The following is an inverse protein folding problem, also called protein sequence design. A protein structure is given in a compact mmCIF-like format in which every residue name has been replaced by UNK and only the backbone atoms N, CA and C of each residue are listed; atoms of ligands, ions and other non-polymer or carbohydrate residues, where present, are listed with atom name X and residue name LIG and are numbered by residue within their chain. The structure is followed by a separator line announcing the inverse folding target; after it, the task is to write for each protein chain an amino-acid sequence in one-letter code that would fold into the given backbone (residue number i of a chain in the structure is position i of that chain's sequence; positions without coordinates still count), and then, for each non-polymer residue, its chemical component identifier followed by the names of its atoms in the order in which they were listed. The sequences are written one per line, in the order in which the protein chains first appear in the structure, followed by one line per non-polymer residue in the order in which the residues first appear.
data_IF_434241099981
#
_entry.id   IF_434241099981
#
_cell.length_a   1.000
_cell.length_b   1.000
_cell.length_c   1.000
_cell.angle_alpha   90.00
_cell.angle_beta   90.00
_cell.angle_gamma   90.00
#
_symmetry.space_group_name_H-M   'P 1'
#
loop_
_entity.id
_entity.type
_entity.pdbx_description
1 polymer ?
#
# COMPACT_ATOMS: atom_id res chain seq x y z
N UNK A 1 1.52 -6.62 -17.60
CA UNK A 1 1.31 -6.68 -16.11
C UNK A 1 1.60 -5.97 -15.55
N UNK A 2 0.79 -5.30 -14.70
CA UNK A 2 1.72 -4.53 -13.62
C UNK A 2 2.99 -4.81 -12.40
N UNK A 3 2.79 -6.00 -12.57
CA UNK A 3 3.19 -7.28 -11.38
C UNK A 3 4.58 -7.30 -11.83
N UNK A 4 5.40 -7.45 -13.50
CA UNK A 4 6.81 -7.60 -13.80
C UNK A 4 7.45 -6.31 -12.81
N UNK A 5 7.12 -5.43 -12.62
CA UNK A 5 7.53 -4.31 -12.31
C UNK A 5 8.26 -4.63 -11.00
N UNK A 6 7.27 -4.78 -10.08
CA UNK A 6 7.46 -5.46 -9.19
C UNK A 6 8.49 -6.74 -8.48
N UNK A 7 8.46 -7.24 -9.71
CA UNK A 7 9.57 -8.86 -9.38
C UNK A 7 10.67 -8.40 -9.73
N UNK A 8 10.75 -7.42 -10.86
CA UNK A 8 12.40 -6.87 -10.77
C UNK A 8 12.81 -6.17 -9.77
N UNK A 9 11.83 -5.33 -9.53
CA UNK A 9 12.58 -4.74 -7.73
C UNK A 9 12.77 -5.82 -6.92
N UNK A 10 12.35 -6.82 -6.85
CA UNK A 10 12.68 -7.92 -6.04
C UNK A 10 13.67 -8.08 -5.64
N UNK A 11 13.72 -9.00 -6.91
CA UNK A 11 15.24 -9.76 -8.04
C UNK A 11 16.45 -8.45 -7.72
N UNK A 12 15.98 -7.46 -8.09
CA UNK A 12 17.32 -6.22 -7.58
C UNK A 12 17.58 -5.87 -6.25
N UNK A 13 16.66 -6.07 -5.51
CA UNK A 13 16.90 -5.73 -3.77
C UNK A 13 17.59 -7.43 -3.06
N UNK A 14 17.25 -8.18 -4.04
CA UNK A 14 18.19 -9.71 -3.46
C UNK A 14 19.49 -9.44 -4.06
N UNK A 15 19.63 -9.44 -5.10
CA UNK A 15 20.80 -9.34 -5.72
C UNK A 15 21.92 -8.64 -4.87
N UNK A 16 21.39 -7.20 -4.44
CA UNK A 16 22.06 -5.86 -3.55
C UNK A 16 22.87 -6.72 -2.18
N UNK A 17 22.15 -7.69 -1.90
CA UNK A 17 23.22 -8.74 -0.61
C UNK A 17 23.77 -9.16 -1.11
N UNK A 18 23.95 -10.06 -2.29
CA UNK A 18 25.13 -10.80 -3.04
C UNK A 18 26.20 -9.70 -3.27
N UNK A 19 26.34 -8.85 -3.60
CA UNK A 19 27.31 -7.66 -4.07
C UNK A 19 27.41 -6.73 -2.08
N UNK A 20 26.92 -7.27 -1.55
CA UNK A 20 27.37 -6.15 0.01
C UNK A 20 27.04 -5.01 -0.10
N UNK A 21 25.77 -4.56 -0.99
CA UNK A 21 24.95 -3.46 -0.97
C UNK A 21 24.11 -3.20 -0.16
N UNK A 22 23.66 -2.34 0.88
CA UNK A 22 22.66 -1.91 1.58
C UNK A 22 21.43 -1.36 1.05
N UNK A 23 20.55 -1.80 1.23
CA UNK A 23 19.07 -0.99 0.34
C UNK A 23 19.38 0.43 1.10
N UNK A 24 18.47 1.34 0.30
CA UNK A 24 18.24 2.17 0.98
C UNK A 24 16.76 3.16 1.30
N UNK A 25 16.61 4.36 1.89
CA UNK A 25 15.11 4.75 1.26
C UNK A 25 14.50 4.90 0.46
N UNK A 26 15.16 5.39 -0.47
CA UNK A 26 15.05 5.47 -2.09
C UNK A 26 14.60 4.37 -2.66
N UNK A 27 15.63 3.06 -2.71
CA UNK A 27 15.46 1.94 -2.86
C UNK A 27 14.07 1.27 -2.85
N UNK A 28 13.67 1.49 -1.23
CA UNK A 28 12.27 0.77 -0.83
C UNK A 28 10.94 1.69 -1.26
N UNK A 29 11.30 3.20 -1.10
CA UNK A 29 10.33 3.58 -2.04
C UNK A 29 9.84 2.99 -3.25
N UNK A 30 11.08 3.33 -4.17
CA UNK A 30 10.81 2.44 -5.59
C UNK A 30 9.88 1.70 -5.55
N UNK A 31 10.56 0.79 -5.17
CA UNK A 31 9.71 -0.52 -5.03
C UNK A 31 7.92 -0.57 -4.97
N UNK A 32 8.00 -0.10 -3.33
CA UNK A 32 6.22 0.22 -3.03
C UNK A 32 5.21 1.28 -3.93
N UNK A 33 6.32 1.70 -4.91
CA UNK A 33 5.65 2.82 -5.86
C UNK A 33 5.35 1.20 -6.96
N UNK A 34 6.40 1.05 -7.32
CA UNK A 34 5.84 -0.34 -8.27
C UNK A 34 4.53 -1.34 -7.67
N UNK A 35 4.71 -1.73 -6.60
CA UNK A 35 3.25 -1.78 -5.95
C UNK A 35 2.36 -1.24 -5.98
N UNK A 36 1.90 0.17 -6.24
CA UNK A 36 0.72 0.93 -6.25
C UNK A 36 0.70 1.07 -7.41
N UNK A 37 1.55 0.94 -8.28
CA UNK A 37 0.94 0.66 -10.10
C UNK A 37 0.69 -0.87 -10.57
N UNK A 38 0.87 -1.81 -9.90
CA UNK A 38 0.06 -2.52 -10.03
C UNK A 38 -1.10 -3.09 -9.54
N UNK A 39 -1.38 -2.54 -8.23
CA UNK A 39 -2.33 -2.63 -7.59
C UNK A 39 -3.36 -2.13 -8.57
N UNK A 40 -3.64 -1.37 -9.48
CA UNK A 40 -4.28 -0.80 -10.62
C UNK A 40 -4.83 -1.89 -11.76
N UNK A 41 -3.81 -2.96 -11.58
CA UNK A 41 -4.09 -4.03 -12.96
C UNK A 41 -4.82 -5.13 -12.21
N UNK A 42 -5.83 -5.05 -11.15
CA UNK A 42 -6.59 -6.46 -10.92
C UNK A 42 -6.08 -7.15 -10.04
N UNK A 43 -5.03 -7.00 -8.97
CA UNK A 43 -4.28 -7.94 -8.55
C UNK A 43 -3.86 -6.75 -6.76
N UNK A 44 -5.02 -6.43 -6.61
CA UNK A 44 -4.78 -5.28 -5.34
C UNK A 44 -4.48 -5.42 -4.01
N UNK A 45 -5.28 -6.79 -3.50
CA UNK A 45 -4.24 -7.56 -2.13
C UNK A 45 -2.83 -7.91 -2.66
N UNK A 46 -2.72 -8.89 -3.25
CA UNK A 46 -0.93 -8.95 -3.73
C UNK A 46 -0.50 -7.95 -3.48
N UNK A 47 -0.73 -6.41 -4.50
CA UNK A 47 0.18 -5.30 -4.57
C UNK A 47 0.28 -4.71 -3.18
N UNK A 48 -0.84 -4.84 -2.29
CA UNK A 48 -1.21 -3.94 -0.98
C UNK A 48 0.03 -5.01 -0.02
N UNK A 49 -0.58 -6.29 0.01
CA UNK A 49 0.23 -7.44 0.94
C UNK A 49 1.82 -7.06 0.82
N UNK A 50 2.35 -6.91 -0.68
CA UNK A 50 3.66 -6.73 -0.56
C UNK A 50 4.23 -5.18 -0.18
N UNK A 51 3.52 -4.30 -0.60
CA UNK A 51 3.74 -3.18 -0.18
C UNK A 51 4.26 -3.15 1.36
N UNK A 52 3.27 -3.11 1.94
CA UNK A 52 3.37 -3.45 3.16
C UNK A 52 4.68 -4.64 4.02
N UNK A 53 5.19 -5.79 3.43
CA UNK A 53 6.29 -6.40 3.65
C UNK A 53 7.27 -5.59 3.43
N UNK A 54 7.59 -4.84 2.14
CA UNK A 54 8.79 -4.01 1.92
C UNK A 54 8.63 -2.91 3.57
N UNK A 55 7.57 -1.85 3.61
CA UNK A 55 7.61 -1.41 4.91
C UNK A 55 8.31 -1.85 6.33
N UNK A 56 7.92 -3.16 6.35
CA UNK A 56 8.45 -4.16 7.44
C UNK A 56 10.27 -3.92 7.16
N UNK A 57 10.48 -4.97 5.86
CA UNK A 57 11.78 -4.85 5.62
C UNK A 57 12.74 -3.66 6.09
N UNK A 58 12.02 -2.61 5.32
CA UNK A 58 12.64 -1.54 5.76
C UNK A 58 12.48 -0.73 7.11
N UNK A 59 11.89 -1.11 7.53
CA UNK A 59 12.14 -1.13 9.60
C UNK A 59 12.88 -1.79 10.02
N UNK A 60 12.99 -2.90 9.70
CA UNK A 60 13.96 -4.41 10.06
C UNK A 60 15.80 -3.62 9.88
N UNK A 61 15.76 -3.31 8.31
CA UNK A 61 17.21 -2.72 8.49
C UNK A 61 17.34 -1.23 8.79
N UNK A 62 16.44 -0.66 9.32
CA UNK A 62 16.78 0.46 10.09
C UNK A 62 16.80 1.38 9.67
N UNK A 63 15.84 1.49 8.68
CA UNK A 63 15.38 2.87 7.87
C UNK A 63 14.01 3.20 8.19
N UNK A 64 13.71 4.50 8.51
CA UNK A 64 12.61 5.21 8.59
C UNK A 64 11.43 5.33 7.29
N UNK A 65 10.54 4.88 7.53
CA UNK A 65 9.30 5.49 6.56
C UNK A 65 9.04 7.79 6.18
N UNK A 66 9.65 7.23 5.32
CA UNK A 66 9.25 8.88 5.10
C UNK A 66 7.40 9.56 4.70
N UNK A 67 7.75 10.61 4.64
CA UNK A 67 6.46 10.93 3.79
C UNK A 67 5.99 10.82 2.59
N UNK A 68 6.80 10.49 1.77
CA UNK A 68 7.07 9.89 -0.02
C UNK A 68 6.50 8.38 0.62
N UNK A 69 7.21 7.38 1.83
CA UNK A 69 6.97 6.09 1.66
C UNK A 69 5.54 5.82 1.95
N UNK A 70 5.15 6.73 2.68
CA UNK A 70 3.67 6.66 3.84
C UNK A 70 2.34 7.25 2.13
N UNK A 71 2.82 8.45 1.45
CA UNK A 71 2.25 8.53 0.93
C UNK A 71 1.32 7.74 -0.21
N UNK A 72 2.64 6.68 -0.88
CA UNK A 72 2.88 6.12 -1.65
C UNK A 72 1.99 4.73 -1.31
N UNK A 73 2.12 4.26 -0.07
CA UNK A 73 1.69 3.61 0.59
C UNK A 73 -0.21 3.50 0.74
N UNK A 74 -0.45 4.46 0.62
CA UNK A 74 -2.15 5.29 0.96
C UNK A 74 -2.34 5.02 -0.67
N UNK A 75 -1.55 5.82 -1.71
CA UNK A 75 -2.21 5.17 -2.89
C UNK A 75 -2.15 3.62 -3.42
N UNK A 76 -1.47 2.97 -2.95
CA UNK A 76 -1.57 1.48 -3.14
C UNK A 76 -2.39 0.93 -2.06
N UNK A 77 -2.96 1.49 -1.04
CA UNK A 77 -4.12 1.22 -0.26
C UNK A 77 -5.65 1.85 -0.94
N UNK A 78 -5.87 3.11 -1.52
CA UNK A 78 -7.06 3.34 -2.21
C UNK A 78 -6.95 2.44 -3.69
N UNK A 79 -6.18 2.52 -4.13
CA UNK A 79 -6.01 1.49 -5.77
C UNK A 79 -6.37 -0.11 -5.11
N UNK A 80 -6.15 -0.88 -4.36
CA UNK A 80 -6.29 -1.89 -4.23
C UNK A 80 -8.17 -2.24 -3.14
N UNK A 81 -8.39 -1.03 -2.67
CA UNK A 81 -9.65 -0.87 -2.22
C UNK A 81 -10.60 -1.13 -3.58
N UNK A 82 -10.36 0.02 -4.52
CA UNK A 82 -10.65 0.08 -5.52
C UNK A 82 -11.04 -0.45 -6.79
N UNK A 83 -10.01 -1.61 -6.34
CA UNK A 83 -9.66 -3.45 -7.19
C UNK A 83 -10.51 -4.15 -6.30
N UNK A 84 -11.67 -4.06 -5.25
CA UNK A 84 -12.14 -4.87 -4.41
C UNK A 84 -11.38 -5.32 -3.24
N UNK A 85 -10.60 -4.69 -2.97
CA UNK A 85 -10.11 -5.40 -1.79
C UNK A 85 -10.45 -4.62 -0.65
N UNK A 86 -11.40 -4.92 0.13
CA UNK A 86 -11.70 -3.91 0.71
C UNK A 86 -11.12 -3.76 2.25
N UNK A 87 -9.87 -4.67 2.29
CA UNK A 87 -8.97 -4.42 3.62
C UNK A 87 -8.05 -3.52 3.04
N UNK A 88 -8.22 -2.92 2.19
CA UNK A 88 -7.38 -1.67 1.35
C UNK A 88 -7.68 -0.48 2.20
N UNK A 89 -8.72 -0.46 2.50
CA UNK A 89 -9.18 0.65 3.34
C UNK A 89 -8.39 0.63 4.59
N UNK A 90 -8.62 -0.46 5.59
CA UNK A 90 -8.13 -0.29 6.53
C UNK A 90 -6.76 -0.08 7.08
N UNK A 91 -5.62 -0.82 5.86
CA UNK A 91 -4.00 -0.34 5.79
C UNK A 91 -4.19 0.99 5.65
N UNK A 92 -4.93 1.12 4.72
CA UNK A 92 -4.85 2.77 4.57
C UNK A 92 -4.68 3.92 5.51
N UNK A 93 -6.29 3.42 6.14
CA UNK A 93 -6.33 4.24 7.44
C UNK A 93 -5.21 3.92 8.79
N UNK A 94 -4.39 2.65 8.49
CA UNK A 94 -3.15 2.18 9.61
C UNK A 94 -1.98 3.32 9.18
N UNK A 95 -1.67 3.93 7.95
CA UNK A 95 -0.55 4.34 7.27
C UNK A 95 -1.07 5.66 7.98
N UNK A 96 -2.56 6.76 7.48
CA UNK A 96 -2.60 7.51 8.40
C UNK A 96 -2.59 8.05 9.69
N UNK A 97 -2.71 7.11 10.21
CA UNK A 97 -2.15 7.12 11.62
C UNK A 97 -0.97 6.69 12.38
N UNK A 98 -0.10 6.11 11.35
CA UNK A 98 1.42 6.01 11.27
C UNK A 98 2.09 7.62 11.15
N UNK A 99 1.37 8.19 10.34
CA UNK A 99 1.99 9.56 9.61
C UNK A 99 1.77 10.45 11.03
N UNK A 100 0.47 10.74 11.16
CA UNK A 100 -0.28 11.66 12.34
C UNK A 100 0.81 11.30 13.97
N UNK A 101 1.47 9.86 13.79
CA UNK A 101 2.07 10.23 14.97
C UNK A 101 3.62 9.97 14.92
N UNK A 102 3.74 10.05 14.01
CA UNK A 102 5.25 10.45 13.34
C UNK A 102 5.29 12.12 13.24
N UNK A 103 4.60 12.72 13.36
CA UNK A 103 4.35 14.61 13.06
C UNK A 103 4.37 14.30 11.24
N UNK A 104 4.06 13.45 10.45
CA UNK A 104 4.05 13.53 9.06
C UNK A 104 2.50 13.90 8.81
N UNK A 105 2.80 14.75 7.50
CA UNK A 105 1.51 14.83 7.06
C UNK A 105 0.96 14.11 5.64
N UNK A 106 -0.03 13.59 5.76
CA UNK A 106 -0.61 13.22 4.31
C UNK A 106 -0.92 14.42 3.18
N UNK A 107 -0.66 13.83 2.41
CA UNK A 107 -1.36 15.00 0.94
C UNK A 107 -2.82 15.37 1.33
N UNK A 108 -3.26 16.29 1.19
CA UNK A 108 -4.63 16.25 1.27
C UNK A 108 -5.31 15.24 -0.33
N UNK A 109 -4.74 15.28 -1.10
CA UNK A 109 -5.54 14.59 -2.20
C UNK A 109 -5.46 13.12 -2.17
N UNK A 110 -4.77 12.27 -1.04
CA UNK A 110 -4.61 11.17 -0.77
C UNK A 110 -5.47 10.53 0.18
N UNK A 111 -5.88 11.19 1.11
CA UNK A 111 -6.63 11.86 2.27
C UNK A 111 -7.82 11.33 1.67
N UNK A 112 -8.03 12.33 0.74
CA UNK A 112 -10.00 12.43 -0.51
C UNK A 112 -10.01 11.11 -1.05
N UNK A 113 -9.07 10.62 -1.65
CA UNK A 113 -8.68 9.15 -2.28
C UNK A 113 -9.03 7.91 -1.39
N UNK A 114 -8.70 7.76 -0.30
CA UNK A 114 -8.89 6.83 0.79
C UNK A 114 -10.27 6.65 0.76
N UNK A 115 -10.90 8.24 1.24
CA UNK A 115 -12.02 8.33 2.38
C UNK A 115 -13.19 8.24 1.18
N UNK A 116 -12.86 8.73 -0.36
CA UNK A 116 -14.01 8.36 -1.18
C UNK A 116 -14.15 6.70 -1.64
N UNK A 117 -13.43 5.87 -1.44
CA UNK A 117 -12.91 4.24 -1.33
C UNK A 117 -13.70 3.85 -0.01
N UNK A 118 -13.67 4.53 1.21
CA UNK A 118 -13.89 4.08 2.59
C UNK A 118 -15.54 4.27 2.33
N UNK A 119 -16.57 5.31 1.45
CA UNK A 119 -17.44 5.51 1.42
C UNK A 119 -18.40 4.60 0.12
N UNK A 120 -17.79 4.25 -0.60
CA UNK A 120 -18.09 3.21 -1.68
C UNK A 120 -18.08 1.87 -1.00
N UNK A 121 -17.48 0.92 -0.07
CA UNK A 121 -17.52 -0.19 0.61
C UNK A 121 -17.89 -0.23 1.44
N UNK A 122 -18.37 1.39 2.45
CA UNK A 122 -19.22 1.15 3.27
C UNK A 122 -20.96 0.77 2.33
N UNK A 123 -21.21 1.87 1.22
CA UNK A 123 -22.43 1.40 0.85
C UNK A 123 -22.71 0.26 -0.03
N UNK A 124 -21.65 -0.54 -0.25
CA UNK A 124 -21.84 -1.95 -0.70
C UNK A 124 -21.84 -3.24 0.63
N UNK A 125 -21.45 -2.46 1.29
CA UNK A 125 -21.75 -3.30 2.75
C UNK A 125 -23.21 -3.20 3.52
N UNK A 126 -23.60 -2.04 2.95
CA UNK A 126 -25.29 -1.82 3.48
C UNK A 126 -25.95 -2.65 2.62
N UNK A 127 -25.88 -3.04 1.89
CA UNK A 127 -26.94 -3.78 0.89
C UNK A 127 -26.41 -5.59 0.84
N UNK A 128 -26.27 -5.78 1.91
CA UNK A 128 -26.11 -7.35 2.18
C UNK A 128 -27.76 -7.89 2.44
N UNK A 129 -28.38 -8.79 0.99
CA UNK A 129 -29.31 -8.86 1.22
C UNK A 129 -29.96 -9.74 2.84
N UNK A 130 -30.77 -9.36 3.39
CA UNK A 130 -31.37 -10.03 4.39
C UNK A 130 -31.76 -11.10 4.44
N UNK A 131 -31.01 -12.58 5.18
CA UNK A 131 -31.47 -13.66 5.01
C UNK A 131 -32.99 -13.63 4.55
N UNK A 132 -34.16 -14.60 4.52
CA UNK A 132 -34.87 -14.67 4.04
C UNK A 132 -35.65 -14.99 5.98
N UNK A 133 -36.27 -13.85 6.18
CA UNK A 133 -37.01 -14.94 7.66
C UNK A 133 -37.67 -16.61 7.46
N UNK A 134 -36.98 -17.22 8.01
CA UNK A 134 -37.94 -18.51 8.59
C UNK A 134 -39.37 -18.17 9.04
#
# INVERSE_FOLDING_TARGET
DGWSGVEQGLSFLESMAEVNAMPDVITFNNLIAACAQAAGSGDGARARDQAFRLLETMRKVGLTPDEGTCNTLIATCAKAAAAGDREGVEYGLRVLGMMKRSGLLPDAAMHHALLGECVKVAEEAGDEPHPPGG
#
